data_IF_599016521232
#
_entry.id   IF_599016521232
#
_cell.length_a   1.000
_cell.length_b   1.000
_cell.length_c   1.000
_cell.angle_alpha   90.00
_cell.angle_beta   90.00
_cell.angle_gamma   90.00
#
_symmetry.space_group_name_H-M   'P 1'
#
loop_
_entity.id
_entity.type
_entity.pdbx_description
1 polymer ?
#
# COMPACT_ATOMS: atom_id res chain seq x y z
N UNK A 1 30.98 -12.49 -37.59
CA UNK A 1 30.28 -12.09 -36.09
C UNK A 1 28.83 -11.47 -37.13
N UNK A 2 27.74 -12.16 -37.10
CA UNK A 2 26.87 -12.05 -37.91
C UNK A 2 25.73 -11.00 -38.03
N UNK A 3 25.02 -10.94 -38.47
CA UNK A 3 23.63 -9.69 -38.52
C UNK A 3 22.71 -9.77 -38.18
N UNK A 4 22.54 -11.08 -36.83
CA UNK A 4 21.74 -11.64 -36.85
C UNK A 4 20.53 -11.03 -35.27
N UNK A 5 21.27 -9.96 -34.88
CA UNK A 5 21.08 -9.06 -33.47
C UNK A 5 20.23 -7.92 -33.73
N UNK A 6 20.19 -7.37 -35.02
CA UNK A 6 19.54 -6.34 -35.66
C UNK A 6 17.73 -6.59 -35.81
N UNK A 7 17.56 -7.95 -36.12
CA UNK A 7 16.19 -8.27 -36.61
C UNK A 7 15.13 -8.39 -35.33
N UNK A 8 15.67 -8.86 -34.29
CA UNK A 8 14.75 -8.96 -33.09
C UNK A 8 14.48 -7.60 -32.45
N UNK A 9 15.08 -6.92 -32.39
CA UNK A 9 14.32 -5.73 -31.51
C UNK A 9 13.71 -5.29 -32.64
N UNK A 10 13.53 -4.84 -33.50
CA UNK A 10 12.59 -4.42 -34.82
C UNK A 10 11.12 -5.21 -34.40
N UNK A 11 11.23 -6.17 -34.47
CA UNK A 11 10.25 -7.15 -34.52
C UNK A 11 9.61 -6.96 -33.26
N UNK A 12 9.81 -6.46 -31.92
CA UNK A 12 9.16 -6.53 -30.61
C UNK A 12 8.59 -5.47 -30.03
N UNK A 13 9.04 -4.05 -31.33
CA UNK A 13 8.09 -2.65 -31.39
C UNK A 13 7.34 -2.96 -32.21
N UNK A 14 7.37 -3.52 -33.43
CA UNK A 14 6.32 -3.84 -34.20
C UNK A 14 4.97 -4.56 -33.72
N UNK A 15 4.90 -5.57 -32.83
CA UNK A 15 4.13 -6.01 -32.30
C UNK A 15 3.44 -5.55 -30.92
N UNK A 16 4.39 -4.93 -30.37
CA UNK A 16 4.07 -3.77 -29.08
C UNK A 16 3.19 -2.73 -29.60
N UNK A 17 3.01 -1.97 -31.06
CA UNK A 17 2.14 -1.20 -31.79
C UNK A 17 1.31 -1.77 -32.58
N UNK A 18 1.26 -2.92 -32.80
CA UNK A 18 -0.14 -3.70 -32.85
C UNK A 18 -1.13 -4.30 -32.27
N UNK A 19 -0.33 -4.53 -30.74
CA UNK A 19 -1.60 -5.01 -29.78
C UNK A 19 -1.92 -2.99 -29.18
N UNK A 20 -0.73 -2.51 -29.20
CA UNK A 20 -1.93 -0.80 -28.37
C UNK A 20 -3.21 -0.27 -29.54
N UNK A 21 -2.84 -0.82 -30.75
CA UNK A 21 -4.15 -0.36 -32.00
C UNK A 21 -5.49 -1.13 -31.84
N UNK A 22 -4.72 -2.39 -31.72
CA UNK A 22 -6.23 -3.72 -31.68
C UNK A 22 -6.57 -3.00 -30.34
N UNK A 23 -6.27 -2.27 -29.34
CA UNK A 23 -6.94 -2.33 -28.02
C UNK A 23 -7.91 -1.22 -28.12
N UNK A 24 -7.36 -0.19 -28.85
CA UNK A 24 -8.30 1.08 -28.82
C UNK A 24 -9.64 0.64 -29.77
N UNK A 25 -9.75 -0.35 -30.80
CA UNK A 25 -10.87 -0.47 -31.10
C UNK A 25 -12.01 -1.04 -30.85
N UNK A 26 -11.53 -1.47 -29.87
CA UNK A 26 -12.48 -2.72 -28.83
C UNK A 26 -13.07 -1.76 -28.07
N UNK A 27 -12.25 -0.45 -27.60
CA UNK A 27 -12.32 0.67 -26.41
C UNK A 27 -14.03 1.53 -27.04
N UNK A 28 -14.09 1.64 -28.23
CA UNK A 28 -15.22 2.39 -28.16
C UNK A 28 -16.86 1.98 -28.30
N UNK A 29 -16.83 0.40 -28.10
CA UNK A 29 -17.39 -0.53 -28.18
C UNK A 29 -18.50 -0.57 -26.91
N UNK A 30 -17.49 -0.15 -25.62
CA UNK A 30 -18.04 -0.95 -24.28
C UNK A 30 -18.71 0.83 -23.17
N UNK A 31 -19.08 1.30 -23.65
CA UNK A 31 -19.73 2.93 -23.46
C UNK A 31 -20.88 2.67 -23.01
N UNK A 32 -21.46 1.32 -22.70
CA UNK A 32 -23.25 1.45 -22.41
C UNK A 32 -23.21 0.11 -21.16
N UNK A 33 -22.58 0.09 -20.26
CA UNK A 33 -22.88 -0.73 -18.90
C UNK A 33 -22.76 -0.10 -17.63
N UNK A 34 -23.48 -0.19 -16.74
CA UNK A 34 -23.54 -0.09 -15.14
C UNK A 34 -22.31 0.39 -14.51
N UNK A 35 -21.82 0.84 -13.35
CA UNK A 35 -20.40 1.05 -12.70
C UNK A 35 -19.95 -0.32 -12.16
N UNK A 36 -19.01 -1.29 -12.91
CA UNK A 36 -18.75 -2.79 -12.49
C UNK A 36 -18.46 -2.09 -10.68
N UNK A 37 -18.87 -3.33 -9.82
CA UNK A 37 -18.35 -3.08 -8.39
C UNK A 37 -16.45 -3.13 -8.87
N UNK A 38 -15.95 -2.70 -7.09
CA UNK A 38 -14.23 -3.29 -7.57
C UNK A 38 -14.10 -4.75 -7.49
N UNK A 39 -13.27 -4.92 -8.49
CA UNK A 39 -13.44 -6.26 -9.30
C UNK A 39 -12.96 -7.63 -8.20
N UNK A 40 -14.11 -8.36 -8.31
CA UNK A 40 -13.84 -9.97 -7.90
C UNK A 40 -13.24 -10.22 -8.73
N UNK A 41 -11.40 -10.22 -7.99
CA UNK A 41 -10.49 -10.89 -9.01
C UNK A 41 -10.97 -12.80 -8.54
N UNK A 42 -11.22 -13.29 -9.61
CA UNK A 42 -11.69 -14.53 -10.04
C UNK A 42 -11.56 -15.65 -8.91
N UNK A 43 -12.20 -16.90 -8.89
CA UNK A 43 -12.30 -17.95 -7.74
C UNK A 43 -11.75 -17.88 -6.88
N UNK A 44 -11.89 -17.45 -5.96
CA UNK A 44 -10.44 -18.06 -4.42
C UNK A 44 -10.51 -16.58 -3.50
N UNK A 45 -11.33 -16.30 -3.34
CA UNK A 45 -12.32 -14.87 -2.61
C UNK A 45 -10.73 -14.49 -1.25
N UNK A 46 -9.81 -13.77 -1.27
CA UNK A 46 -8.93 -12.86 -0.44
C UNK A 46 -9.72 -11.94 -0.08
N UNK A 47 -10.77 -11.89 0.95
CA UNK A 47 -11.51 -10.74 1.50
C UNK A 47 -10.70 -9.86 1.80
N UNK A 48 -11.16 -8.44 1.79
CA UNK A 48 -10.09 -7.45 1.46
C UNK A 48 -10.89 -6.28 2.68
N UNK A 49 -9.84 -5.21 2.89
CA UNK A 49 -10.72 -3.94 3.11
C UNK A 49 -11.84 -3.88 4.52
N UNK A 50 -11.98 -4.91 5.07
CA UNK A 50 -12.95 -5.17 6.38
C UNK A 50 -12.78 -5.09 7.59
N UNK A 51 -13.13 -4.73 8.40
CA UNK A 51 -13.18 -4.65 9.56
C UNK A 51 -13.96 -5.29 10.42
N UNK A 52 -13.33 -6.59 11.51
CA UNK A 52 -14.02 -7.63 12.02
C UNK A 52 -14.54 -7.08 13.47
N UNK A 53 -13.59 -5.73 14.09
CA UNK A 53 -13.97 -6.12 15.66
C UNK A 53 -14.37 -4.94 15.77
N UNK A 54 -14.68 -3.40 15.29
CA UNK A 54 -14.90 -2.37 15.32
C UNK A 54 -15.56 -1.78 14.16
N UNK A 55 -16.42 -0.95 14.31
CA UNK A 55 -17.48 -0.43 13.37
C UNK A 55 -16.76 1.13 13.69
N UNK A 56 -15.76 1.51 12.53
CA UNK A 56 -15.47 2.81 12.53
C UNK A 56 -16.43 3.46 11.75
N UNK A 57 -17.15 3.85 11.26
CA UNK A 57 -18.24 4.11 10.26
C UNK A 57 -19.58 5.19 11.15
N UNK A 58 -19.81 3.73 12.10
CA UNK A 58 -20.94 4.29 12.93
C UNK A 58 -20.72 5.12 14.39
N UNK A 59 -19.48 5.86 14.51
CA UNK A 59 -19.03 6.64 15.41
C UNK A 59 -19.23 8.26 14.74
N UNK A 60 -19.85 8.92 16.10
CA UNK A 60 -19.37 10.40 15.52
C UNK A 60 -18.65 10.64 15.00
N UNK A 61 -18.56 12.22 14.09
CA UNK A 61 -17.42 12.68 13.27
C UNK A 61 -16.38 13.06 14.03
N UNK A 62 -14.82 12.34 14.72
CA UNK A 62 -13.75 12.70 14.97
C UNK A 62 -13.03 13.03 13.77
N UNK A 63 -12.88 14.36 14.16
CA UNK A 63 -11.52 15.26 13.90
C UNK A 63 -10.53 15.48 14.53
N UNK A 64 -9.13 15.29 14.71
CA UNK A 64 -8.41 15.39 15.59
C UNK A 64 -7.69 13.92 15.77
N UNK A 65 -6.20 13.38 15.65
CA UNK A 65 -5.60 12.58 15.96
C UNK A 65 -6.05 11.90 17.46
N UNK A 66 -6.24 10.73 17.70
CA UNK A 66 -6.63 10.04 19.10
C UNK A 66 -6.43 8.63 18.71
N UNK A 67 -6.55 7.91 20.15
CA UNK A 67 -6.06 6.34 19.89
C UNK A 67 -7.25 5.87 19.56
N UNK A 68 -6.20 4.47 18.17
CA UNK A 68 -7.65 3.76 17.78
C UNK A 68 -7.76 3.03 18.69
N UNK A 69 -8.67 2.03 18.21
CA UNK A 69 -9.65 1.27 19.27
C UNK A 69 -8.72 -0.28 18.52
N UNK A 70 -8.72 -1.07 19.54
CA UNK A 70 -7.89 -2.18 19.05
C UNK A 70 -8.54 -3.10 17.81
N UNK A 71 -7.85 -3.32 17.13
CA UNK A 71 -8.16 -3.92 15.78
C UNK A 71 -8.96 -2.77 14.46
N UNK A 72 -9.12 -1.79 15.02
CA UNK A 72 -9.77 -0.90 13.92
C UNK A 72 -9.26 -0.46 12.58
N UNK A 73 -7.85 -0.78 12.27
CA UNK A 73 -7.15 -0.77 11.35
C UNK A 73 -6.26 -2.00 10.87
N UNK A 74 -6.65 -3.37 10.96
CA UNK A 74 -6.65 -4.62 10.77
C UNK A 74 -5.36 -4.94 9.45
N UNK A 75 -5.28 -4.00 8.68
CA UNK A 75 -4.41 -3.87 7.64
C UNK A 75 -2.65 -3.06 7.76
N UNK A 76 -2.61 -2.39 9.27
CA UNK A 76 -1.70 -1.36 9.37
C UNK A 76 -0.18 -2.22 9.58
N UNK A 77 0.89 -2.14 9.35
CA UNK A 77 1.82 -2.56 9.59
C UNK A 77 2.58 -1.67 10.18
N UNK A 78 3.67 -1.83 10.79
CA UNK A 78 4.81 -1.37 11.58
C UNK A 78 6.22 -1.54 11.00
N UNK A 79 6.73 -1.18 10.30
CA UNK A 79 8.21 -1.22 10.14
C UNK A 79 8.99 -0.81 10.68
N UNK A 80 9.89 -1.95 11.54
CA UNK A 80 10.76 -1.80 12.47
C UNK A 80 12.70 -2.10 11.77
N UNK A 81 13.13 -1.30 12.42
CA UNK A 81 14.46 -1.41 12.27
C UNK A 81 15.25 -1.93 13.53
N UNK A 82 15.98 -2.75 13.22
CA UNK A 82 17.04 -3.35 14.30
C UNK A 82 18.44 -2.50 14.13
N UNK A 83 18.26 -1.52 15.54
CA UNK A 83 19.18 -0.45 16.27
C UNK A 83 20.29 -1.90 17.03
N UNK A 84 21.57 -0.78 17.49
CA UNK A 84 22.05 -1.76 17.92
C UNK A 84 21.90 -2.28 19.51
N UNK A 85 22.34 -3.31 19.96
CA UNK A 85 21.76 -3.63 21.36
C UNK A 85 20.28 -4.11 21.37
N UNK A 86 20.10 -5.39 19.63
CA UNK A 86 18.93 -5.63 19.98
C UNK A 86 17.91 -4.91 19.63
N UNK A 87 17.44 -3.70 20.19
CA UNK A 87 16.39 -2.51 19.81
C UNK A 87 15.60 -2.72 18.67
N UNK A 88 14.33 -3.11 18.56
CA UNK A 88 14.09 -2.85 17.38
C UNK A 88 13.29 -1.10 17.37
N UNK A 89 13.37 -0.57 16.51
CA UNK A 89 12.32 0.82 16.39
C UNK A 89 11.39 0.71 15.42
N UNK A 90 10.62 1.14 15.45
CA UNK A 90 9.55 1.85 14.74
C UNK A 90 10.20 2.73 13.69
N UNK A 91 9.74 2.73 12.13
CA UNK A 91 10.38 3.74 11.40
C UNK A 91 9.78 4.35 10.47
N UNK A 92 8.83 3.86 9.75
CA UNK A 92 7.55 3.68 9.00
C UNK A 92 6.78 2.61 9.04
N UNK A 93 4.85 3.00 8.56
CA UNK A 93 4.21 2.04 8.56
C UNK A 93 3.79 1.57 7.21
N UNK A 94 2.77 0.75 6.92
CA UNK A 94 2.44 0.28 6.07
C UNK A 94 1.57 -0.43 6.41
N UNK A 95 0.74 -1.21 4.70
CA UNK A 95 -0.46 -2.01 4.65
C UNK A 95 -0.46 -3.63 3.88
N UNK A 96 -1.09 -3.97 4.46
CA UNK A 96 -0.85 -5.41 4.19
C UNK A 96 -1.88 -5.91 3.06
N UNK A 97 -1.39 -5.85 2.02
CA UNK A 97 -2.23 -5.93 0.39
C UNK A 97 -2.54 -7.33 0.11
N UNK A 98 -1.55 -8.35 0.12
CA UNK A 98 -1.98 -10.00 0.60
C UNK A 98 -1.13 -10.89 1.08
N UNK A 99 -1.19 -11.91 1.27
CA UNK A 99 -0.40 -12.74 2.26
C UNK A 99 1.11 -12.61 2.52
N UNK A 100 1.33 -12.43 1.94
CA UNK A 100 3.43 -12.38 1.43
C UNK A 100 3.49 -10.77 1.07
N UNK A 101 2.63 -9.84 0.88
CA UNK A 101 2.76 -8.39 0.28
C UNK A 101 2.03 -7.27 1.63
N UNK A 102 3.31 -6.29 1.34
CA UNK A 102 2.70 -4.86 1.97
C UNK A 102 3.28 -3.73 0.99
N UNK A 103 2.08 -2.80 0.94
CA UNK A 103 2.70 -1.34 0.34
C UNK A 103 3.30 -0.57 1.73
N UNK A 104 3.89 0.25 0.52
CA UNK A 104 4.46 1.12 1.80
C UNK A 104 5.43 2.56 0.97
N UNK A 105 5.75 3.30 1.39
CA UNK A 105 6.61 4.42 1.00
C UNK A 105 7.78 4.03 0.76
N UNK A 106 8.67 4.30 -0.71
CA UNK A 106 10.07 4.38 -0.86
C UNK A 106 11.10 4.94 -0.32
N UNK A 107 10.67 6.02 0.57
CA UNK A 107 11.99 6.80 1.17
C UNK A 107 11.95 5.77 2.57
N UNK A 108 11.33 5.44 3.07
CA UNK A 108 11.53 4.47 4.53
C UNK A 108 13.15 4.12 4.17
N UNK A 109 13.12 3.12 2.70
CA UNK A 109 14.49 2.45 2.37
C UNK A 109 15.57 3.23 2.28
N UNK A 110 16.32 4.15 2.69
CA UNK A 110 17.66 5.11 2.42
C UNK A 110 18.57 3.91 1.93
N UNK A 111 20.09 4.21 1.39
CA UNK A 111 20.70 3.49 0.86
C UNK A 111 21.67 2.84 2.53
N UNK A 112 21.54 3.57 3.45
CA UNK A 112 22.17 3.09 4.58
C UNK A 112 21.56 2.09 5.32
N UNK A 113 20.00 1.47 5.05
CA UNK A 113 19.12 0.86 5.62
C UNK A 113 18.62 -0.26 4.70
N UNK A 114 19.44 -0.38 3.34
CA UNK A 114 19.09 -1.81 2.37
C UNK A 114 19.57 -3.05 2.80
N UNK A 115 20.05 -3.18 4.43
CA UNK A 115 21.01 -4.52 5.12
C UNK A 115 18.75 -5.13 5.42
N UNK A 116 18.49 -5.70 4.79
CA UNK A 116 17.01 -6.56 4.86
C UNK A 116 17.16 -7.57 6.22
N UNK A 117 17.87 -7.88 6.61
CA UNK A 117 18.19 -8.59 7.67
C UNK A 117 18.10 -7.70 9.50
N UNK A 118 18.20 -6.38 9.35
CA UNK A 118 17.37 -5.48 10.03
C UNK A 118 16.28 -5.36 10.13
N UNK A 119 15.25 -5.28 9.13
CA UNK A 119 14.11 -5.41 8.91
C UNK A 119 13.37 -6.27 9.50
N UNK A 120 11.92 -6.09 10.21
CA UNK A 120 11.02 -6.84 11.08
C UNK A 120 10.00 -6.05 10.49
N UNK A 121 8.78 -6.58 9.90
CA UNK A 121 6.81 -6.20 10.01
C UNK A 121 6.70 -6.74 11.18
N UNK A 122 6.17 -5.75 11.71
CA UNK A 122 4.91 -6.35 12.77
C UNK A 122 3.75 -5.64 12.45
N UNK A 123 2.68 -6.42 12.88
CA UNK A 123 1.55 -6.90 12.76
C UNK A 123 0.48 -7.22 13.54
N UNK A 124 -1.13 -6.76 13.42
CA UNK A 124 -2.20 -7.15 14.06
C UNK A 124 -1.79 -6.94 15.91
N UNK A 125 -1.32 -5.41 15.98
CA UNK A 125 -1.13 -4.54 17.41
C UNK A 125 -1.24 -3.39 17.41
N UNK A 126 -1.67 -3.09 18.46
CA UNK A 126 -2.11 -1.70 18.53
C UNK A 126 -0.96 -1.01 19.78
N UNK A 127 -0.52 -1.53 20.47
CA UNK A 127 0.57 -1.02 21.19
C UNK A 127 1.46 -1.95 20.91
N UNK A 128 2.86 -1.13 20.22
CA UNK A 128 4.31 -1.93 19.42
C UNK A 128 4.96 -1.56 20.62
N UNK A 129 5.25 -1.60 21.83
CA UNK A 129 5.93 -2.00 22.94
C UNK A 129 5.57 -2.90 23.53
N UNK A 130 3.89 -3.61 23.25
CA UNK A 130 3.33 -4.29 24.20
C UNK A 130 3.93 -5.65 23.38
N UNK A 131 5.13 -6.16 22.84
CA UNK A 131 4.77 -6.59 21.69
C UNK A 131 5.82 -8.15 22.20
N UNK A 132 4.69 -9.18 23.01
CA UNK A 132 5.51 -9.92 23.81
C UNK A 132 5.14 -11.83 23.06
N UNK A 133 4.47 -11.18 21.63
CA UNK A 133 4.38 -12.28 20.90
C UNK A 133 5.31 -12.77 19.27
N UNK A 134 6.08 -13.49 19.65
CA UNK A 134 7.18 -13.81 18.12
C UNK A 134 6.10 -13.78 16.88
N UNK A 135 4.98 -14.33 17.17
CA UNK A 135 4.02 -14.67 16.07
C UNK A 135 3.74 -13.41 14.72
N UNK A 136 4.15 -12.47 15.71
CA UNK A 136 3.21 -11.07 15.24
C UNK A 136 4.67 -10.60 14.38
N UNK A 137 6.01 -10.82 14.49
CA UNK A 137 6.78 -10.44 13.87
C UNK A 137 7.45 -11.58 12.75
N UNK A 138 7.76 -10.60 11.40
CA UNK A 138 7.96 -11.20 10.45
C UNK A 138 8.93 -10.92 9.46
N UNK A 139 10.11 -11.91 8.97
CA UNK A 139 10.95 -11.21 8.08
C UNK A 139 10.57 -10.58 7.46
N UNK A 140 11.48 -9.69 6.19
CA UNK A 140 11.42 -9.36 5.49
C UNK A 140 12.14 -9.84 4.07
N UNK A 141 11.67 -10.62 3.14
CA UNK A 141 12.52 -11.65 1.99
C UNK A 141 13.18 -10.16 0.73
N UNK A 142 12.45 -9.35 0.54
CA UNK A 142 13.06 -8.27 -0.15
C UNK A 142 12.49 -7.17 -0.29
N UNK A 143 12.42 -6.23 -1.11
CA UNK A 143 11.86 -4.86 -0.69
C UNK A 143 12.22 -4.59 -2.72
N UNK A 144 10.87 -4.10 -2.89
CA UNK A 144 10.93 -3.85 -4.61
C UNK A 144 10.25 -2.21 -4.15
N UNK A 145 11.73 -1.24 -4.77
CA UNK A 145 11.19 0.17 -4.94
C UNK A 145 11.08 0.40 -6.06
N UNK A 146 10.33 1.62 -6.49
CA UNK A 146 10.00 2.22 -7.66
C UNK A 146 11.17 2.41 -7.88
N UNK A 147 11.60 2.41 -9.45
CA UNK A 147 13.11 2.35 -9.91
C UNK A 147 12.96 3.81 -10.71
N UNK A 148 11.87 4.49 -10.57
CA UNK A 148 11.72 6.01 -11.19
C UNK A 148 11.66 6.72 -9.80
N UNK A 149 12.20 6.17 -8.15
CA UNK A 149 11.69 7.05 -7.62
C UNK A 149 12.69 8.62 -7.10
N UNK A 150 12.45 9.68 -6.71
CA UNK A 150 13.06 10.56 -7.03
C UNK A 150 13.38 11.19 -4.97
N UNK A 151 14.16 10.51 -4.80
CA UNK A 151 14.74 11.00 -3.50
C UNK A 151 14.44 12.86 -2.50
N UNK A 152 14.93 13.00 -4.04
CA UNK A 152 15.01 14.97 -3.80
C UNK A 152 13.18 15.68 -3.52
N UNK A 153 12.45 14.80 -4.67
CA UNK A 153 10.60 15.39 -4.88
C UNK A 153 9.60 14.73 -4.50
N UNK A 154 10.32 13.29 -3.51
CA UNK A 154 9.19 12.41 -3.58
C UNK A 154 8.16 11.67 -4.14
N UNK A 155 8.81 12.07 -5.78
CA UNK A 155 8.03 11.35 -6.76
C UNK A 155 8.29 10.11 -7.17
N UNK A 156 7.13 9.01 -7.65
CA UNK A 156 7.78 7.79 -7.45
C UNK A 156 7.72 7.32 -5.93
N UNK A 157 7.23 7.76 -4.56
CA UNK A 157 7.63 7.40 -3.64
C UNK A 157 6.60 6.62 -3.09
N UNK A 158 6.56 4.96 -3.35
CA UNK A 158 5.94 3.56 -3.35
C UNK A 158 7.46 2.46 -3.46
N UNK A 159 6.76 1.91 -2.79
CA UNK A 159 7.55 0.35 -2.73
C UNK A 159 6.84 -0.86 -2.14
N UNK A 160 6.94 -2.34 -2.70
CA UNK A 160 6.67 -3.57 -2.22
C UNK A 160 7.39 -4.63 -1.43
N UNK A 161 6.96 -4.81 -0.38
CA UNK A 161 7.52 -5.84 0.44
C UNK A 161 7.56 -7.16 -0.06
N UNK A 162 8.02 -7.91 0.56
CA UNK A 162 7.56 -9.43 -0.16
C UNK A 162 8.01 -10.09 1.57
N UNK A 163 7.02 -10.37 2.09
CA UNK A 163 7.42 -11.31 3.41
C UNK A 163 7.78 -12.52 3.39
N UNK A 164 9.10 -13.00 4.45
CA UNK A 164 9.58 -14.42 3.99
C UNK A 164 8.55 -15.49 4.60
N UNK A 165 7.28 -15.17 5.38
CA UNK A 165 5.99 -16.09 5.39
C UNK A 165 4.84 -15.48 5.59
N UNK A 166 3.94 -15.85 4.95
CA UNK A 166 2.32 -15.29 4.55
C UNK A 166 1.82 -14.85 6.23
N UNK A 167 1.43 -13.97 6.13
CA UNK A 167 0.15 -13.79 7.58
C UNK A 167 -0.64 -14.85 7.31
N UNK A 168 -1.57 -14.81 8.80
CA UNK A 168 -2.61 -15.53 8.87
C UNK A 168 -3.67 -14.75 9.40
N UNK A 169 -4.82 -14.67 8.54
CA UNK A 169 -6.02 -13.71 8.30
C UNK A 169 -6.66 -14.16 9.55
N UNK A 170 -7.07 -13.24 10.37
CA UNK A 170 -7.31 -13.11 11.80
C UNK A 170 -8.59 -11.82 12.04
N UNK A 171 -9.07 -11.24 13.08
CA UNK A 171 -10.00 -10.62 13.55
C UNK A 171 -9.09 -8.94 13.42
N UNK A 172 -7.13 -9.55 13.73
CA UNK A 172 -6.41 -8.49 13.99
C UNK A 172 -5.36 -8.14 12.59
N UNK A 173 -5.88 -9.06 11.87
CA UNK A 173 -5.13 -9.20 10.51
C UNK A 173 -5.78 -9.20 9.30
N UNK A 174 -6.08 -8.32 8.15
CA UNK A 174 -6.75 -8.76 7.34
C UNK A 174 -5.99 -7.47 5.95
N UNK A 175 -5.91 -7.80 5.01
CA UNK A 175 -5.64 -7.79 3.89
C UNK A 175 -6.53 -6.17 3.37
N UNK A 176 -5.78 -4.73 2.95
CA UNK A 176 -6.85 -3.47 2.51
C UNK A 176 -6.96 -3.66 0.84
N UNK A 177 -7.73 -3.35 0.63
CA UNK A 177 -8.46 -3.46 -1.42
C UNK A 177 -7.49 -2.41 -1.54
N UNK A 178 -6.87 -2.52 -2.81
CA UNK A 178 -6.11 -1.58 -3.55
C UNK A 178 -7.58 -1.25 -4.51
N UNK A 179 -7.43 0.36 -4.78
CA UNK A 179 -8.27 0.79 -6.42
C UNK A 179 -7.97 -0.09 -7.68
N UNK A 180 -9.09 0.46 -7.76
CA UNK A 180 -9.40 -0.18 -9.40
C UNK A 180 -9.08 0.91 -10.44
N UNK A 181 -8.59 0.87 -11.54
CA UNK A 181 -8.63 1.85 -12.45
C UNK A 181 -10.17 2.86 -12.88
N UNK A 182 -9.73 3.89 -12.94
CA UNK A 182 -10.98 4.68 -13.57
C UNK A 182 -12.26 4.98 -12.21
N UNK A 183 -12.93 4.29 -11.72
CA UNK A 183 -13.76 4.31 -11.07
C UNK A 183 -14.11 4.93 -9.15
N UNK A 184 -12.84 5.23 -9.12
CA UNK A 184 -12.96 5.82 -7.59
C UNK A 184 -12.56 7.20 -7.46
N UNK A 185 -13.46 8.05 -7.72
CA UNK A 185 -13.09 9.50 -7.70
C UNK A 185 -11.99 10.38 -5.89
N UNK A 186 -11.38 10.62 -5.84
CA UNK A 186 -10.76 11.58 -5.17
C UNK A 186 -11.50 12.63 -4.55
N UNK A 187 -12.35 12.35 -4.30
CA UNK A 187 -13.40 13.97 -3.32
C UNK A 187 -13.80 13.28 -2.19
N UNK A 188 -14.25 14.63 -1.24
CA UNK A 188 -15.19 14.58 0.05
C UNK A 188 -16.37 13.89 0.04
N UNK A 189 -16.66 13.22 -1.41
CA UNK A 189 -18.06 12.12 -0.37
C UNK A 189 -17.77 10.93 0.03
N UNK A 190 -16.49 10.72 0.34
CA UNK A 190 -16.01 9.59 0.97
C UNK A 190 -15.14 9.91 2.51
N UNK A 191 -15.82 9.13 3.52
CA UNK A 191 -15.18 9.59 4.81
C UNK A 191 -13.52 8.64 4.35
N UNK A 192 -12.41 9.56 4.74
CA UNK A 192 -10.71 9.22 4.99
C UNK A 192 -10.75 9.12 5.99
N UNK A 193 -9.43 8.05 6.46
CA UNK A 193 -8.66 7.77 7.43
C UNK A 193 -7.36 7.50 7.28
N UNK A 194 -6.43 8.38 8.47
CA UNK A 194 -4.83 7.83 8.45
C UNK A 194 -4.51 7.13 9.39
N UNK A 195 -3.72 6.45 9.84
CA UNK A 195 -3.55 5.58 10.90
C UNK A 195 -1.71 5.58 11.26
N UNK A 196 -1.45 5.30 12.51
CA UNK A 196 0.32 5.63 12.35
C UNK A 196 0.77 5.66 13.93
N UNK A 197 1.37 5.07 14.08
CA UNK A 197 2.89 5.46 15.66
C UNK A 197 3.65 6.21 15.28
N UNK A 198 3.47 7.92 14.16
CA UNK A 198 4.18 8.90 14.11
C UNK A 198 4.05 9.55 15.56
N UNK A 199 4.79 10.76 15.45
CA UNK A 199 4.23 11.98 16.84
C UNK A 199 2.98 12.75 16.49
N UNK A 200 2.52 12.48 17.81
CA UNK A 200 1.15 13.54 17.95
C UNK A 200 1.53 15.03 17.20
N UNK A 201 2.77 15.23 17.41
CA UNK A 201 2.66 16.34 17.59
C UNK A 201 4.05 16.98 16.95
N UNK A 202 3.99 17.87 15.86
CA UNK A 202 5.23 18.04 15.18
C UNK A 202 6.62 17.93 15.78
N UNK A 203 6.81 19.01 17.22
CA UNK A 203 7.60 18.82 18.23
C UNK A 203 7.58 17.48 19.13
N UNK A 204 6.40 16.91 18.93
CA UNK A 204 6.21 15.45 20.05
C UNK A 204 7.76 14.37 20.11
N UNK A 205 6.71 12.95 20.63
CA UNK A 205 7.55 11.85 20.69
C UNK A 205 6.98 10.71 20.17
N UNK A 206 7.30 9.92 19.58
CA UNK A 206 6.55 8.53 19.23
C UNK A 206 5.70 8.20 19.77
N UNK A 207 4.47 7.46 19.62
CA UNK A 207 3.65 6.82 20.44
C UNK A 207 3.35 5.15 20.19
N UNK A 208 3.46 5.03 21.73
CA UNK A 208 3.25 3.49 21.51
C UNK A 208 2.16 2.75 20.81
N UNK A 209 1.18 3.77 21.41
CA UNK A 209 -0.87 3.07 21.04
C UNK A 209 -0.65 3.73 19.57
N UNK A 210 -1.47 2.89 18.46
CA UNK A 210 -1.70 3.41 17.51
C UNK A 210 -2.56 4.78 17.35
N UNK A 211 -2.55 5.35 16.63
CA UNK A 211 -3.25 6.54 16.26
C UNK A 211 -4.08 6.76 14.77
N UNK A 212 -5.42 7.44 15.04
CA UNK A 212 -6.51 7.59 13.70
C UNK A 212 -7.08 8.86 13.72
N UNK A 213 -7.63 9.51 12.65
CA UNK A 213 -7.70 10.77 12.32
C UNK A 213 -8.53 10.54 11.26
N UNK A 214 -9.24 10.99 10.77
CA UNK A 214 -10.22 11.26 9.80
C UNK A 214 -9.84 12.50 8.88
N UNK A 215 -9.63 12.40 8.27
CA UNK A 215 -8.99 13.26 6.92
C UNK A 215 -9.65 13.95 5.59
N UNK A 216 -9.57 14.88 4.59
CA UNK A 216 -10.66 15.48 4.13
C UNK A 216 -9.04 15.51 2.45
N UNK A 217 -9.58 15.15 1.59
CA UNK A 217 -9.16 15.83 -0.02
C UNK A 217 -8.90 16.70 -0.21
N UNK A 218 -8.03 17.46 -0.19
CA UNK A 218 -7.35 18.78 -0.72
C UNK A 218 -7.01 19.14 -1.90
N UNK A 219 -7.97 19.81 -3.22
CA UNK A 219 -7.32 20.02 -4.43
C UNK A 219 -6.56 20.21 -4.63
N UNK A 220 -5.93 19.46 -5.72
CA UNK A 220 -4.37 19.65 -5.88
C UNK A 220 -4.16 20.91 -6.13
N UNK A 221 -4.76 21.97 -7.02
CA UNK A 221 -4.22 23.32 -7.07
C UNK A 221 -4.47 24.10 -6.18
N UNK A 222 -5.40 24.09 -5.00
CA UNK A 222 -5.08 24.61 -3.71
C UNK A 222 -4.09 24.33 -3.24
N UNK A 223 -3.64 23.02 -2.91
CA UNK A 223 -2.21 22.81 -2.09
C UNK A 223 -1.00 23.18 -2.69
N UNK A 224 -1.00 23.12 -3.99
CA UNK A 224 0.21 23.31 -4.90
C UNK A 224 0.39 24.89 -5.75
N UNK A 225 -0.70 25.34 -4.77
CA UNK A 225 -0.25 27.34 -4.98
C UNK A 225 0.43 27.70 -4.51
N UNK A 226 1.11 29.13 -4.76
CA UNK A 226 2.40 29.61 -4.50
C UNK A 226 1.78 30.12 -2.65
N UNK A 227 1.14 29.88 -2.70
CA UNK A 227 1.32 30.38 -0.71
C UNK A 227 0.96 28.70 -0.40
N UNK A 228 1.48 27.67 -0.92
CA UNK A 228 1.70 26.00 -0.35
C UNK A 228 2.20 25.69 -0.62
N UNK A 229 2.49 24.55 -0.85
CA UNK A 229 3.53 23.97 -1.88
C UNK A 229 4.66 24.48 -3.24
N UNK A 230 3.47 25.58 -3.63
CA UNK A 230 4.17 26.23 -5.07
C UNK A 230 4.80 25.55 -6.13
N UNK A 231 4.05 24.51 -6.71
CA UNK A 231 4.53 23.78 -7.46
C UNK A 231 5.29 22.85 -7.32
N UNK A 232 5.57 22.60 -6.15
CA UNK A 232 6.27 21.09 -5.74
C UNK A 232 5.71 19.93 -5.80
N UNK A 233 4.31 19.76 -5.93
CA UNK A 233 3.71 18.35 -5.07
C UNK A 233 3.74 18.16 -6.37
N UNK A 234 4.20 16.56 -6.46
CA UNK A 234 4.45 15.47 -7.77
C UNK A 234 3.14 15.17 -8.37
N UNK A 235 3.16 14.85 -9.59
CA UNK A 235 1.60 14.68 -10.35
C UNK A 235 1.42 13.16 -9.69
N UNK A 236 2.05 12.56 -9.48
CA UNK A 236 1.52 10.94 -8.79
C UNK A 236 1.20 11.21 -7.37
N UNK A 237 0.87 12.39 -7.18
CA UNK A 237 0.34 12.37 -5.64
C UNK A 237 -0.56 13.50 -5.21
N UNK A 238 -1.64 13.28 -4.41
CA UNK A 238 -2.37 14.38 -3.78
C UNK A 238 -2.29 14.58 -2.40
N UNK A 239 -3.15 15.52 -1.85
CA UNK A 239 -3.16 16.36 -0.93
C UNK A 239 -4.41 15.70 -0.01
N UNK A 240 -4.25 15.66 1.33
CA UNK A 240 -5.24 15.27 2.01
C UNK A 240 -4.84 15.61 3.84
N UNK A 241 -5.98 16.29 4.63
CA UNK A 241 -5.79 16.75 5.93
C UNK A 241 -7.09 17.77 5.68
N UNK A 242 -6.86 18.33 7.14
CA UNK A 242 -7.65 19.56 7.32
C UNK A 242 -7.36 20.78 6.32
N UNK A 243 -8.36 21.49 6.38
CA UNK A 243 -7.88 22.83 5.56
C UNK A 243 -7.32 24.20 6.57
N UNK A 244 -7.61 24.82 7.75
CA UNK A 244 -6.62 25.17 8.95
C UNK A 244 -6.02 24.44 9.39
N UNK A 245 -5.27 23.40 9.04
CA UNK A 245 -4.12 22.47 9.54
C UNK A 245 -4.66 21.63 10.93
N UNK A 246 -4.09 21.54 11.93
CA UNK A 246 -4.52 20.83 13.24
C UNK A 246 -4.31 19.45 12.73
N UNK A 247 -4.72 18.51 12.05
CA UNK A 247 -4.84 17.05 11.55
C UNK A 247 -4.10 16.57 10.61
N UNK A 248 -2.81 16.27 10.77
CA UNK A 248 -2.31 15.83 9.51
C UNK A 248 -1.44 13.95 10.07
N UNK A 249 -0.55 13.55 9.04
CA UNK A 249 0.31 12.53 9.52
C UNK A 249 1.62 13.34 9.63
N UNK A 250 2.38 12.73 10.39
CA UNK A 250 3.84 13.15 11.07
C UNK A 250 4.70 12.33 10.93
N UNK A 251 6.05 12.28 11.79
CA UNK A 251 7.00 11.61 11.51
C UNK A 251 6.98 10.57 12.64
N UNK A 252 6.86 9.25 11.60
CA UNK A 252 6.91 7.87 11.76
C UNK A 252 5.15 7.31 11.19
N UNK A 253 4.57 8.32 10.50
CA UNK A 253 3.23 7.90 9.85
C UNK A 253 3.35 7.18 8.66
N UNK A 254 4.84 7.91 7.97
CA UNK A 254 5.38 7.36 6.60
C UNK A 254 5.42 6.59 5.76
N UNK A 255 4.99 6.20 5.17
CA UNK A 255 4.49 5.03 4.23
C UNK A 255 3.01 4.43 4.86
N UNK A 256 2.33 4.44 6.10
CA UNK A 256 1.45 4.46 6.62
C UNK A 256 -0.14 4.77 5.52
N UNK A 257 -1.02 3.90 5.80
CA UNK A 257 -2.10 3.99 4.83
C UNK A 257 -2.91 5.51 5.36
N UNK A 258 -3.53 6.22 3.65
CA UNK A 258 -4.67 6.63 4.21
C UNK A 258 -6.05 5.87 2.62
N UNK A 259 -6.76 5.74 3.87
CA UNK A 259 -8.02 4.43 3.62
C UNK A 259 -9.38 5.32 3.42
N UNK A 260 -9.49 4.71 2.42
CA UNK A 260 -11.16 5.52 2.31
C UNK A 260 -12.37 4.39 2.18
N UNK A 261 -13.66 4.83 2.97
CA UNK A 261 -14.72 4.02 3.04
C UNK A 261 -15.50 3.79 1.88
N UNK A 262 -16.02 3.16 1.62
CA UNK A 262 -16.95 3.25 0.13
C UNK A 262 -18.38 2.10 0.19
N UNK A 263 -19.44 2.89 1.19
CA UNK A 263 -20.63 2.37 0.79
C UNK A 263 -21.14 1.42 0.34
N UNK A 264 -21.13 1.63 -0.56
CA UNK A 264 -21.52 0.63 -2.28
C UNK A 264 -20.94 -0.59 -1.77
N UNK A 265 -19.53 -0.78 -1.68
CA UNK A 265 -19.25 -2.45 -1.27
C UNK A 265 -19.04 -2.85 -0.36
N UNK A 266 -19.25 -2.14 0.96
CA UNK A 266 -18.80 -2.10 2.43
C UNK A 266 -17.41 -2.44 2.68
N UNK A 267 -16.83 -1.70 1.97
CA UNK A 267 -15.42 -2.04 2.08
C UNK A 267 -13.90 -0.80 2.17
N UNK A 268 -13.01 -0.83 2.63
CA UNK A 268 -12.05 0.27 3.02
C UNK A 268 -10.83 0.06 1.76
N UNK A 269 -10.77 0.50 0.81
CA UNK A 269 -9.95 1.10 0.26
C UNK A 269 -8.69 1.72 -0.28
N UNK A 270 -7.57 1.46 0.18
CA UNK A 270 -6.19 2.13 -0.24
C UNK A 270 -6.08 3.06 -1.09
N UNK A 271 -6.33 4.53 -0.45
CA UNK A 271 -6.06 5.47 -1.13
C UNK A 271 -4.99 5.96 -1.47
N UNK A 272 -4.19 6.22 -0.65
CA UNK A 272 -2.37 6.97 -0.38
C UNK A 272 -2.24 6.06 0.35
N UNK A 273 -0.48 6.86 0.39
CA UNK A 273 0.12 6.63 1.04
C UNK A 273 1.23 7.57 1.57
N UNK A 274 0.82 7.48 2.82
CA UNK A 274 1.49 8.68 3.65
C UNK A 274 3.25 8.93 3.18
N UNK A 275 3.77 10.00 2.75
CA UNK A 275 5.00 10.13 1.33
C UNK A 275 5.49 11.82 2.66
N UNK A 276 5.13 12.63 2.41
CA UNK A 276 5.77 13.96 2.93
C UNK A 276 4.64 15.34 3.17
N UNK A 277 5.09 16.26 3.95
CA UNK A 277 4.52 17.29 4.46
C UNK A 277 5.44 18.49 5.01
N UNK A 278 4.95 19.74 5.07
CA UNK A 278 6.06 20.50 5.61
C UNK A 278 5.31 20.79 6.89
N UNK A 279 6.03 20.32 7.96
CA UNK A 279 6.03 20.47 9.49
C UNK A 279 4.70 19.04 9.46
N UNK A 280 4.01 19.41 10.79
CA UNK A 280 2.62 18.33 10.82
C UNK A 280 1.56 19.09 11.24
N UNK A 281 0.47 18.97 10.62
CA UNK A 281 -0.99 19.81 10.65
C UNK A 281 -0.41 21.01 11.03
N UNK A 282 0.07 21.70 9.80
CA UNK A 282 0.48 22.93 9.52
C UNK A 282 -0.51 23.63 8.93
N UNK A 283 -1.09 25.07 9.23
CA UNK A 283 -2.24 25.51 8.02
C UNK A 283 -0.99 26.00 6.85
N UNK A 284 -2.20 25.51 5.97
CA UNK A 284 -2.29 25.52 4.04
C UNK A 284 -1.04 25.17 3.92
N UNK A 285 -0.35 23.65 4.76
CA UNK A 285 0.63 22.51 4.61
C UNK A 285 0.12 21.47 4.89
N UNK A 286 -1.18 20.72 4.19
CA UNK A 286 -1.64 19.58 4.55
C UNK A 286 -0.58 18.51 3.88
N UNK A 287 -0.98 17.46 4.50
CA UNK A 287 -0.29 16.18 3.82
C UNK A 287 -0.07 16.19 2.64
N UNK A 288 1.29 15.17 2.11
CA UNK A 288 1.16 14.51 0.81
C UNK A 288 1.16 13.50 0.65
N UNK A 289 0.39 12.43 -0.24
CA UNK A 289 0.26 11.49 -0.15
C UNK A 289 0.40 10.57 -1.68
N UNK A 290 1.09 9.68 -1.93
CA UNK A 290 1.43 8.93 -2.98
C UNK A 290 0.01 8.49 -3.38
N UNK A 291 -0.10 8.57 -4.89
CA UNK A 291 -1.49 8.35 -5.10
C UNK A 291 -1.43 6.50 -5.70
N UNK A 292 -2.31 5.96 -4.93
CA UNK A 292 -1.99 4.59 -5.14
C UNK A 292 -2.68 4.16 -6.71
N UNK A 293 -4.02 5.07 -6.90
CA UNK A 293 -4.42 4.28 -8.26
C UNK A 293 -3.67 4.60 -9.25
N UNK A 294 -2.69 5.23 -9.50
CA UNK A 294 -1.30 6.20 -10.78
C UNK A 294 -0.60 4.93 -10.64
N UNK A 295 -0.16 4.27 -9.30
CA UNK A 295 0.68 2.47 -9.79
C UNK A 295 0.00 1.05 -10.25
N UNK A 296 -1.65 1.25 -10.02
CA UNK A 296 -2.27 -0.21 -9.99
C UNK A 296 -1.76 -0.78 -10.86
N UNK A 297 -1.11 -0.15 -12.51
CA UNK A 297 -0.92 -1.45 -12.92
C UNK A 297 0.65 -2.27 -12.87
N UNK A 298 1.30 -0.82 -12.11
CA UNK A 298 2.60 -1.78 -11.57
C UNK A 298 2.90 -2.55 -10.71
N UNK A 299 1.64 -2.20 -9.55
CA UNK A 299 1.65 -3.28 -8.60
C UNK A 299 0.86 -4.30 -8.93
N UNK A 300 0.07 -4.11 -9.52
CA UNK A 300 -0.44 -5.92 -9.98
C UNK A 300 0.07 -6.41 -11.13
N UNK A 301 1.44 -5.67 -11.47
CA UNK A 301 2.24 -6.88 -12.87
C UNK A 301 3.46 -6.63 -11.59
N UNK A 302 4.03 -6.39 -10.61
CA UNK A 302 4.93 -6.70 -10.14
C UNK A 302 4.37 -8.04 -9.22
N UNK A 303 3.01 -7.98 -8.44
CA UNK A 303 2.54 -9.13 -7.80
C UNK A 303 2.40 -10.85 -9.04
N UNK A 304 1.73 -10.40 -10.28
CA UNK A 304 2.00 -11.35 -10.89
C UNK A 304 2.95 -11.64 -11.63
N UNK A 305 4.40 -10.84 -11.63
CA UNK A 305 5.10 -11.63 -12.09
C UNK A 305 5.72 -12.80 -10.97
N UNK A 306 5.86 -12.24 -9.68
CA UNK A 306 6.35 -13.00 -8.94
C UNK A 306 5.29 -14.39 -8.86
N UNK A 307 4.18 -14.58 -9.00
CA UNK A 307 3.37 -15.78 -8.95
C UNK A 307 3.90 -16.72 -10.09
N UNK A 308 4.34 -16.21 -11.65
CA UNK A 308 4.82 -16.77 -12.58
C UNK A 308 5.93 -17.11 -12.45
N UNK A 309 6.71 -16.35 -11.52
CA UNK A 309 8.30 -16.62 -11.63
C UNK A 309 8.07 -17.95 -10.33
N UNK A 310 7.15 -17.96 -9.08
CA UNK A 310 7.16 -19.11 -8.02
C UNK A 310 6.42 -20.47 -9.01
N UNK A 311 5.49 -20.55 -9.80
CA UNK A 311 5.02 -21.40 -10.40
C UNK A 311 6.01 -21.91 -11.56
N UNK A 312 6.85 -21.33 -12.24
CA UNK A 312 7.77 -21.42 -12.83
C UNK A 312 8.91 -22.50 -11.99
N UNK A 313 9.30 -21.77 -11.00
CA UNK A 313 10.50 -22.88 -10.33
C UNK A 313 9.83 -23.93 -9.51
N UNK A 314 8.65 -23.91 -8.96
CA UNK A 314 7.67 -25.21 -8.57
C UNK A 314 7.26 -26.21 -9.60
N UNK A 315 7.56 -26.32 -10.79
CA UNK A 315 6.84 -27.34 -11.37
C UNK A 315 7.60 -28.64 -11.60
N UNK A 316 8.56 -29.24 -10.54
CA UNK A 316 9.43 -30.47 -10.16
C UNK A 316 9.36 -30.96 -8.97
N UNK A 317 7.67 -31.17 -8.09
CA UNK A 317 7.78 -31.50 -7.02
C UNK A 317 6.14 -31.80 -6.88
N UNK A 318 5.67 -32.83 -7.71
CA UNK A 318 4.37 -33.90 -7.34
C UNK A 318 3.94 -34.24 -8.28
N UNK A 319 4.04 -35.38 -9.26
CA UNK A 319 3.06 -36.16 -9.95
C UNK A 319 4.81 -37.91 -9.59
N UNK A 320 4.39 -38.67 -8.51
CA UNK A 320 4.16 -39.81 -9.31
C UNK A 320 3.60 -40.69 -7.55
N UNK A 321 2.36 -40.94 -7.56
CA UNK A 321 1.97 -41.56 -6.15
C UNK A 321 1.72 -42.91 -6.83
N UNK A 322 2.37 -44.03 -6.08
CA UNK A 322 2.18 -45.06 -5.47
C UNK A 322 0.52 -46.02 -6.32
N UNK A 323 0.70 -46.66 -7.21
CA UNK A 323 0.06 -47.92 -6.98
C UNK A 323 0.28 -49.20 -6.56
N UNK A 324 -0.98 -49.70 -5.87
CA UNK A 324 -0.47 -50.71 -5.09
C UNK A 324 -0.85 -51.64 -5.54
N UNK A 325 -0.59 -52.76 -5.54
CA UNK A 325 -1.23 -54.37 -5.56
C UNK A 325 -2.44 -54.76 -6.62
N UNK A 326 -2.34 -56.11 -6.98
CA UNK A 326 -3.05 -57.19 -7.41
C UNK A 326 -3.64 -57.01 -8.83
N UNK A 327 -3.60 -58.30 -9.37
CA UNK A 327 -3.63 -59.90 -8.91
C UNK A 327 -3.03 -60.52 -10.86
N UNK A 328 -2.85 -61.78 -10.25
CA UNK A 328 -2.90 -62.84 -10.98
C UNK A 328 -3.04 -63.24 -12.36
N UNK A 329 -2.20 -63.62 -13.35
CA UNK A 329 -1.87 -65.06 -14.07
C UNK A 329 -0.69 -64.84 -14.54
#
# INVERSE_FOLDING_TARGET
MGPWLVGATLWLFSASFAYATRQRSLWFREKSKRPRPCFELSPGRVDCGTVPLVDVISGSRIIGGHDAQTGAWPWIVSLQFLKAFNKSVHLCGGSIIRETWILTAAHCFKVSRYVLKFWIAVIGVNNILQNRMKHKKIQIDFIVIHPEFKHNTFENDIALIHLKNPVTYNDFVQPICLPFFDDVPLDNTKRCFISGWGKRTEEGTLTPLLQEAEIHFIPWDMCNAVGSYSGRVPNTSFCAGESFGNVDTCMGDSGGPLMCYFPENERFILMGITSAGVGCGRPFFPGIYTEVRFYFIQIRSSLLWFMNLVTVILPQRQVFIILILGEVL
#
